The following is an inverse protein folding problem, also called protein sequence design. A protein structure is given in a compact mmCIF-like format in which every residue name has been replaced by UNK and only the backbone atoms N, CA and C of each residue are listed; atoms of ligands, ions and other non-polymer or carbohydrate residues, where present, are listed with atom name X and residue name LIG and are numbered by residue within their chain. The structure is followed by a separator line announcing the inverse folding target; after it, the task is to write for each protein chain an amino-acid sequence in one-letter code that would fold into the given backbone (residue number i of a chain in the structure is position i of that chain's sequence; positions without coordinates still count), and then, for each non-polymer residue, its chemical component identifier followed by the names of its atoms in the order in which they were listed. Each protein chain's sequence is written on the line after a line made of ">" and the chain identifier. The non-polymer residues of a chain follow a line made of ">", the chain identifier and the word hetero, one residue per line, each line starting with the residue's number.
data_IF_079233618308
#
_entry.id   IF_079233618308
#
_cell.length_a   1.000
_cell.length_b   1.000
_cell.length_c   1.000
_cell.angle_alpha   90.00
_cell.angle_beta   90.00
_cell.angle_gamma   90.00
#
_symmetry.space_group_name_H-M   'P 1'
#
loop_
_entity.id
_entity.type
_entity.pdbx_description
1 polymer ?
#
# COMPACT_ATOMS: atom_id res chain seq x y z
N UNK A 1 -5.43 3.83 -12.23
CA UNK A 1 -5.92 2.35 -11.48
C UNK A 1 -4.33 1.63 -11.12
N UNK A 2 -3.87 1.14 -13.21
CA UNK A 2 -2.90 0.35 -13.10
C UNK A 2 -1.41 0.49 -12.04
N UNK A 3 -1.48 1.79 -11.73
CA UNK A 3 -0.36 2.09 -10.87
C UNK A 3 -1.38 1.59 -9.20
N UNK A 4 -2.26 2.29 -9.23
CA UNK A 4 -2.72 1.90 -7.79
C UNK A 4 -3.12 0.56 -7.52
N UNK A 5 -3.36 -0.79 -8.50
CA UNK A 5 -3.47 -1.97 -8.32
C UNK A 5 -2.29 -2.39 -7.86
N UNK A 6 -1.04 -1.68 -8.82
CA UNK A 6 0.62 -2.06 -7.92
C UNK A 6 0.84 -1.93 -7.34
N UNK A 7 0.23 -0.79 -6.45
CA UNK A 7 0.45 -0.33 -5.03
C UNK A 7 -0.26 -1.14 -3.91
N UNK A 8 -1.31 -1.77 -4.22
CA UNK A 8 -1.81 -2.61 -3.42
C UNK A 8 -1.41 -3.95 -3.64
N UNK A 9 -0.84 -4.79 -4.86
CA UNK A 9 0.32 -5.59 -4.52
C UNK A 9 1.31 -5.55 -4.08
N UNK A 10 1.99 -4.69 -4.17
CA UNK A 10 2.93 -4.40 -2.90
C UNK A 10 2.73 -3.99 -1.10
N UNK A 11 1.42 -3.27 -0.90
CA UNK A 11 0.89 -3.23 0.46
C UNK A 11 0.80 -4.42 0.78
N UNK A 12 0.12 -5.36 0.16
CA UNK A 12 0.00 -6.80 0.76
C UNK A 12 0.87 -7.85 1.06
N UNK A 13 1.64 -7.87 0.12
CA UNK A 13 2.97 -8.03 0.46
C UNK A 13 3.96 -8.03 1.38
N UNK A 14 4.22 -6.39 1.57
CA UNK A 14 4.64 -5.78 2.72
C UNK A 14 4.22 -6.25 4.13
N UNK A 15 3.07 -6.17 4.39
CA UNK A 15 2.18 -6.45 5.38
C UNK A 15 2.51 -8.28 5.78
N UNK A 16 2.26 -9.44 5.02
CA UNK A 16 3.00 -10.49 4.75
C UNK A 16 4.03 -10.60 5.00
N UNK A 17 5.28 -10.00 4.71
CA UNK A 17 6.56 -10.11 5.05
C UNK A 17 6.40 -9.87 6.37
N UNK A 18 5.63 -8.50 6.95
CA UNK A 18 5.76 -7.85 7.93
C UNK A 18 5.41 -8.59 9.20
N UNK A 19 4.14 -9.72 9.09
CA UNK A 19 3.69 -10.39 9.77
C UNK A 19 4.51 -11.58 10.19
N UNK A 20 5.00 -12.08 8.69
CA UNK A 20 6.11 -13.47 8.87
C UNK A 20 7.07 -13.22 10.27
N UNK A 21 7.41 -12.04 10.46
CA UNK A 21 8.50 -11.54 11.36
C UNK A 21 8.31 -10.93 12.10
N UNK A 22 7.18 -11.11 12.23
CA UNK A 22 6.10 -10.01 13.77
C UNK A 22 6.57 -10.61 15.16
N UNK A 23 6.87 -9.89 16.25
CA UNK A 23 7.61 -10.65 17.69
C UNK A 23 6.32 -11.08 18.19
N UNK A 24 5.31 -9.91 18.27
CA UNK A 24 4.19 -10.23 19.28
C UNK A 24 2.58 -11.06 18.26
N UNK A 25 1.69 -11.75 19.16
CA UNK A 25 0.90 -12.18 17.97
C UNK A 25 -0.35 -11.10 17.80
N UNK A 26 -0.77 -10.25 18.40
CA UNK A 26 -1.61 -9.35 18.39
C UNK A 26 -0.86 -8.53 16.99
N UNK A 27 0.40 -7.95 16.89
CA UNK A 27 1.34 -7.18 15.52
C UNK A 27 0.55 -8.32 14.34
N UNK A 28 1.13 -9.14 15.01
CA UNK A 28 0.88 -10.63 13.57
C UNK A 28 -0.54 -10.63 12.85
N UNK A 29 -1.32 -10.15 13.85
CA UNK A 29 -2.99 -10.45 13.40
C UNK A 29 -3.18 -9.35 13.17
N UNK A 30 -2.88 -7.80 13.68
CA UNK A 30 -3.53 -7.01 12.97
C UNK A 30 -2.89 -6.55 11.12
N UNK A 31 -1.48 -7.07 11.40
CA UNK A 31 -1.13 -7.31 9.93
C UNK A 31 -1.63 -8.11 8.96
N UNK A 32 -1.76 -9.34 9.54
CA UNK A 32 -2.58 -10.13 8.27
C UNK A 32 -3.74 -9.90 8.34
N UNK A 33 -4.52 -8.53 8.89
CA UNK A 33 -6.22 -8.19 8.83
C UNK A 33 -6.05 -7.89 7.61
N UNK A 34 -5.24 -5.60 7.93
CA UNK A 34 -4.45 -5.56 7.01
C UNK A 34 -4.28 -6.00 5.29
N UNK A 35 -3.67 -6.87 5.53
CA UNK A 35 -3.26 -7.71 4.24
C UNK A 35 -4.53 -8.45 3.47
N UNK A 36 -5.27 -8.78 4.18
CA UNK A 36 -7.22 -9.26 3.86
C UNK A 36 -8.03 -8.59 3.67
N UNK A 37 -7.37 -7.02 3.85
CA UNK A 37 -8.48 -6.03 3.36
C UNK A 37 -8.25 -4.93 2.47
N UNK A 38 -6.46 -5.43 1.70
CA UNK A 38 -6.27 -5.23 0.66
C UNK A 38 -6.61 -6.29 -0.92
N UNK A 39 -6.95 -6.83 -0.12
CA UNK A 39 -8.20 -7.88 -1.72
C UNK A 39 -8.89 -7.28 -2.05
N UNK A 40 -9.95 -6.23 -1.64
CA UNK A 40 -10.83 -5.80 -1.54
C UNK A 40 -10.46 -4.38 -2.87
N UNK A 41 -9.68 -4.03 -2.52
CA UNK A 41 -8.70 -2.62 -3.09
C UNK A 41 -7.86 -3.36 -4.31
N UNK A 42 -7.55 -5.06 -4.54
CA UNK A 42 -6.85 -5.18 -5.50
C UNK A 42 -8.32 -5.36 -6.68
N UNK A 43 -9.16 -6.05 -6.00
CA UNK A 43 -10.38 -6.66 -7.09
C UNK A 43 -11.32 -5.24 -7.57
N UNK A 44 -11.36 -4.33 -6.75
CA UNK A 44 -11.75 -3.22 -7.30
C UNK A 44 -11.53 -2.49 -8.16
N UNK A 45 -9.91 -2.44 -7.66
CA UNK A 45 -8.83 -1.73 -9.15
C UNK A 45 -8.17 -2.50 -10.26
N UNK A 46 -8.71 -4.31 -10.31
CA UNK A 46 -8.66 -5.12 -11.47
C UNK A 46 -9.82 -4.99 -12.34
N UNK A 47 -10.82 -4.88 -11.58
CA UNK A 47 -12.38 -5.12 -11.96
C UNK A 47 -12.58 -3.39 -12.73
N UNK A 48 -12.17 -1.89 -12.69
CA UNK A 48 -11.96 -0.94 -12.67
C UNK A 48 -11.42 -0.79 -14.06
N UNK A 49 -10.20 -1.56 -13.90
CA UNK A 49 -9.00 -1.77 -15.07
C UNK A 49 -9.74 -2.69 -16.32
N UNK A 50 -10.29 -3.30 -16.31
CA UNK A 50 -10.76 -3.84 -17.60
C UNK A 50 -11.97 -3.46 -18.11
N UNK A 51 -12.51 -3.06 -17.77
CA UNK A 51 -13.77 -1.92 -17.23
C UNK A 51 -13.61 -0.61 -18.40
N UNK A 52 -12.21 -0.33 -18.01
CA UNK A 52 -11.65 0.77 -19.26
C UNK A 52 -10.78 -0.25 -20.29
N UNK A 53 -10.45 -1.31 -20.77
CA UNK A 53 -9.88 -1.72 -21.61
C UNK A 53 -8.82 -1.71 -21.00
N UNK A 54 -8.25 -1.64 -19.95
CA UNK A 54 -6.30 -1.91 -19.73
C UNK A 54 -5.89 -3.12 -19.28
N UNK A 55 -4.42 -3.28 -19.17
CA UNK A 55 -4.34 -4.74 -18.42
C UNK A 55 -3.48 -4.59 -17.04
N UNK A 56 -2.88 -5.08 -16.53
CA UNK A 56 -2.87 -5.27 -14.89
C UNK A 56 -0.76 -5.01 -15.45
N UNK A 57 -0.29 -4.75 -14.26
CA UNK A 57 0.99 -4.37 -14.95
C UNK A 57 2.21 -5.69 -14.54
N UNK A 58 2.76 -6.01 -15.83
CA UNK A 58 3.44 -6.84 -16.33
C UNK A 58 4.72 -7.05 -14.77
N UNK A 59 4.87 -5.74 -13.77
CA UNK A 59 5.50 -6.19 -12.77
C UNK A 59 5.42 -6.24 -12.09
N UNK A 60 4.03 -6.84 -11.67
CA UNK A 60 3.28 -6.95 -10.19
C UNK A 60 4.17 -8.08 -9.32
N UNK A 61 4.50 -9.09 -10.11
CA UNK A 61 5.52 -10.20 -9.56
C UNK A 61 6.41 -9.75 -8.67
N UNK A 62 7.74 -8.88 -9.35
CA UNK A 62 8.78 -8.48 -9.03
C UNK A 62 8.35 -7.37 -8.12
N UNK A 63 7.22 -6.59 -8.25
CA UNK A 63 6.87 -5.30 -7.02
C UNK A 63 6.36 -6.66 -5.57
N UNK A 64 5.52 -7.45 -5.88
CA UNK A 64 5.32 -8.54 -4.94
C UNK A 64 6.62 -9.01 -4.06
N UNK A 65 7.47 -9.36 -4.29
CA UNK A 65 8.58 -9.94 -4.16
C UNK A 65 9.10 -8.90 -3.36
N UNK A 66 9.74 -8.16 -4.17
CA UNK A 66 10.43 -7.12 -3.57
C UNK A 66 10.06 -6.33 -2.06
N UNK A 67 8.40 -6.27 -2.48
CA UNK A 67 7.66 -5.42 -1.04
C UNK A 67 7.84 -6.78 0.58
N UNK A 68 7.63 -7.96 -0.06
CA UNK A 68 7.39 -8.99 0.91
C UNK A 68 9.12 -9.13 1.74
N UNK A 69 9.80 -9.36 0.71
CA UNK A 69 11.36 -8.93 1.34
C UNK A 69 11.72 -7.48 2.85
N UNK A 70 11.21 -6.20 1.91
CA UNK A 70 11.21 -4.98 2.56
C UNK A 70 10.62 -5.43 3.87
N UNK A 71 9.08 -5.99 3.91
CA UNK A 71 8.34 -6.08 4.72
C UNK A 71 8.89 -6.93 5.91
N UNK A 72 9.50 -8.46 5.92
CA UNK A 72 10.35 -8.90 6.33
C UNK A 72 11.24 -8.61 7.24
N UNK A 73 11.95 -7.54 6.65
CA UNK A 73 12.84 -7.00 6.74
C UNK A 73 12.76 -5.97 7.79
N UNK A 74 11.77 -4.61 7.72
CA UNK A 74 11.35 -3.94 8.52
C UNK A 74 10.40 -4.66 10.18
N UNK A 75 9.99 -6.14 9.22
CA UNK A 75 9.69 -6.43 10.85
C UNK A 75 10.39 -7.26 11.57
N UNK A 76 11.95 -7.63 11.02
CA UNK A 76 12.85 -7.69 11.70
C UNK A 76 13.52 -6.83 12.99
N UNK A 77 13.41 -5.65 12.44
CA UNK A 77 13.30 -4.48 13.27
C UNK A 77 13.28 -4.49 14.16
N UNK A 78 11.72 -4.95 14.68
CA UNK A 78 10.59 -4.67 15.62
C UNK A 78 8.74 -3.84 15.42
N UNK A 79 8.27 -4.72 16.19
CA UNK A 79 7.05 -3.96 16.03
C UNK A 79 6.54 -2.37 16.13
N UNK A 80 7.46 -1.90 16.81
CA UNK A 80 6.82 -0.49 16.71
C UNK A 80 8.02 -0.20 15.75
N UNK A 81 9.26 0.03 14.97
CA UNK A 81 9.12 0.28 13.67
C UNK A 81 8.46 -0.46 12.59
N UNK A 82 8.14 -1.68 12.63
CA UNK A 82 7.70 -2.58 11.61
C UNK A 82 6.25 -1.48 11.54
N UNK A 83 5.68 -1.44 12.60
CA UNK A 83 4.06 -0.65 12.51
C UNK A 83 4.49 0.87 11.98
N UNK A 84 5.35 1.52 12.40
CA UNK A 84 5.80 2.92 11.77
C UNK A 84 5.78 2.48 10.47
N UNK A 85 6.63 1.60 9.91
CA UNK A 85 6.90 1.68 8.56
C UNK A 85 5.56 1.58 7.78
N UNK A 86 4.49 0.55 8.11
CA UNK A 86 3.19 0.74 7.84
C UNK A 86 2.72 1.81 7.87
N UNK A 87 2.38 2.55 8.82
CA UNK A 87 1.77 3.93 9.10
C UNK A 87 2.16 4.92 7.85
N UNK A 88 3.27 5.29 7.62
CA UNK A 88 4.39 6.09 6.76
C UNK A 88 3.83 5.10 5.73
N UNK A 89 3.84 4.28 4.90
CA UNK A 89 3.36 3.29 3.57
C UNK A 89 1.82 3.93 3.25
N UNK A 90 1.05 3.99 4.56
CA UNK A 90 -0.40 4.50 4.13
C UNK A 90 -0.76 5.55 4.07
N UNK A 91 -0.12 6.56 4.85
CA UNK A 91 0.21 8.35 4.49
C UNK A 91 0.57 8.63 3.50
N UNK A 92 1.75 8.12 2.99
CA UNK A 92 2.32 8.14 1.37
C UNK A 92 1.07 7.52 0.02
N UNK A 93 0.60 6.61 0.41
CA UNK A 93 -0.52 5.75 -0.54
C UNK A 93 -1.81 7.08 -0.25
N UNK A 94 -2.24 7.48 1.27
CA UNK A 94 -2.94 8.47 0.95
C UNK A 94 -2.86 9.37 0.12
N UNK A 95 -1.39 10.23 0.38
CA UNK A 95 -1.55 11.42 -0.60
C UNK A 95 -0.78 11.15 -2.27
N UNK A 96 -0.60 9.66 -2.77
CA UNK A 96 -0.84 9.42 -4.04
C UNK A 96 -2.45 9.30 -4.04
N UNK A 97 -2.82 9.10 -3.48
CA UNK A 97 -4.76 8.96 -4.07
C UNK A 97 -5.22 10.57 -3.95
N UNK A 98 -5.07 11.06 -3.52
CA UNK A 98 -5.50 12.31 -3.48
C UNK A 98 -4.91 13.24 -4.96
N UNK A 99 -3.65 13.04 -5.00
CA UNK A 99 -3.09 13.12 -6.34
C UNK A 99 -3.76 12.92 -7.54
N UNK A 100 -4.50 11.47 -7.17
CA UNK A 100 -5.25 10.51 -8.32
C UNK A 100 -6.74 11.70 -8.46
N UNK A 101 -7.10 11.72 -7.60
CA UNK A 101 -8.21 12.37 -7.49
C UNK A 101 -8.69 14.01 -7.85
N UNK A 102 -7.54 14.11 -7.68
CA UNK A 102 -7.42 16.17 -8.27
C UNK A 102 -7.15 15.91 -9.99
N UNK A 103 -6.73 14.92 -10.43
CA UNK A 103 -6.80 14.48 -12.23
C UNK A 103 -7.10 13.75 -12.88
N UNK A 104 -7.86 13.21 -11.67
CA UNK A 104 -9.11 12.58 -12.53
C UNK A 104 -10.54 12.95 -13.56
N UNK A 105 -10.71 12.75 -14.23
CA UNK A 105 -11.84 13.54 -15.22
C UNK A 105 -12.91 13.21 -14.18
N UNK A 106 -13.77 14.92 -14.15
CA UNK A 106 -15.05 14.97 -13.70
C UNK A 106 -15.89 13.76 -13.57
N UNK A 107 -16.30 13.35 -15.38
CA UNK A 107 -17.37 12.93 -15.39
C UNK A 107 -16.65 10.93 -14.90
N UNK A 108 -15.81 10.47 -14.56
CA UNK A 108 -15.20 9.30 -14.66
C UNK A 108 -15.45 9.16 -12.64
N UNK A 109 -16.74 9.16 -12.22
CA UNK A 109 -16.99 9.20 -10.76
C UNK A 109 -17.12 7.30 -10.62
N UNK A 110 -17.09 6.37 -11.28
CA UNK A 110 -16.68 5.18 -10.91
C UNK A 110 -15.10 4.82 -10.26
N UNK A 111 -14.71 5.64 -11.27
CA UNK A 111 -12.79 5.70 -10.34
C UNK A 111 -12.95 6.53 -9.25
N UNK A 112 -13.44 7.36 -9.38
CA UNK A 112 -13.69 8.70 -8.19
C UNK A 112 -13.83 7.71 -7.18
N UNK A 113 -15.14 7.25 -6.60
CA UNK A 113 -15.65 6.30 -5.74
C UNK A 113 -14.92 5.23 -5.60
N UNK A 114 -14.04 4.64 -6.27
CA UNK A 114 -13.04 3.49 -6.13
C UNK A 114 -11.64 4.27 -4.79
N UNK A 115 -11.39 5.29 -5.42
CA UNK A 115 -10.50 6.17 -4.99
C UNK A 115 -10.65 6.82 -3.29
N UNK A 116 -11.65 6.89 -3.60
CA UNK A 116 -12.02 8.14 -2.01
C UNK A 116 -12.40 6.73 -1.18
N UNK A 117 -13.03 5.69 -1.24
CA UNK A 117 -13.26 4.47 -0.50
C UNK A 117 -11.89 4.10 0.20
N UNK A 118 -10.71 3.54 -0.81
CA UNK A 118 -9.60 2.99 -0.45
C UNK A 118 -8.83 4.37 0.25
N UNK A 119 -9.03 5.55 -0.18
CA UNK A 119 -8.07 7.05 1.03
C UNK A 119 -8.93 6.69 2.23
N UNK A 120 -9.57 6.81 2.55
CA UNK A 120 -10.39 6.26 3.90
C UNK A 120 -9.92 5.15 4.35
N UNK A 121 -10.11 4.08 3.60
CA UNK A 121 -9.24 3.00 4.39
C UNK A 121 -7.65 2.94 4.83
N UNK A 122 -7.33 3.87 4.10
CA UNK A 122 -6.08 3.91 4.04
C UNK A 122 -5.53 4.58 5.18
N UNK A 123 -6.32 5.39 5.31
CA UNK A 123 -6.16 6.49 6.78
C UNK A 123 -6.65 6.26 8.18
N UNK A 124 -7.38 4.74 7.58
CA UNK A 124 -7.65 4.16 8.92
C UNK A 124 -6.48 2.99 9.23
N UNK A 125 -5.85 2.57 8.42
CA UNK A 125 -4.82 1.29 8.03
C UNK A 125 -3.74 2.35 9.19
N UNK A 126 -3.01 3.54 8.51
CA UNK A 126 -2.60 4.47 9.23
C UNK A 126 -2.60 4.89 10.39
N UNK A 127 -3.71 5.09 10.87
CA UNK A 127 -4.32 5.31 12.72
C UNK A 127 -4.56 4.21 13.01
N UNK A 128 -4.64 3.00 12.95
CA UNK A 128 -4.55 2.21 13.92
C UNK A 128 -3.00 1.35 13.69
N UNK A 129 -2.21 1.49 12.86
CA UNK A 129 -0.91 0.90 13.38
C UNK A 129 0.04 1.94 14.21
N UNK A 130 -0.41 3.04 14.38
CA UNK A 130 0.14 3.80 15.27
C UNK A 130 -1.02 3.73 16.60
N UNK A 131 -1.81 3.45 16.68
CA UNK A 131 -2.59 3.03 17.88
C UNK A 131 -2.07 1.76 18.54
N UNK A 132 -1.78 0.96 17.55
CA UNK A 132 -1.22 -0.54 18.01
C UNK A 132 0.64 -0.30 18.52
N UNK A 133 1.01 0.72 18.75
CA UNK A 133 2.04 0.87 18.87
C UNK A 133 3.23 1.36 18.27
N UNK A 134 2.94 2.15 16.78
CA UNK A 134 3.62 2.02 15.64
C UNK A 134 4.37 3.36 16.08
N UNK A 135 5.74 3.47 15.88
CA UNK A 135 6.42 5.10 15.81
C UNK A 135 6.59 5.89 14.85
N UNK A 136 6.65 7.29 15.18
CA UNK A 136 6.88 7.63 13.51
C UNK A 136 8.45 7.53 12.86
N UNK A 137 9.06 7.01 11.77
CA UNK A 137 10.09 6.54 10.87
C UNK A 137 11.08 8.23 11.25
N UNK A 138 12.20 8.21 10.96
CA UNK A 138 12.96 9.60 10.95
C UNK A 138 13.19 9.47 9.39
N UNK A 139 13.55 10.57 8.90
CA UNK A 139 13.18 11.30 8.20
C UNK A 139 13.77 10.65 6.43
N UNK A 140 15.09 10.57 7.33
CA UNK A 140 15.32 9.66 5.61
C UNK A 140 15.24 8.42 5.63
N UNK A 141 14.24 7.78 5.98
CA UNK A 141 13.77 6.42 5.63
C UNK A 141 12.70 6.47 5.15
N UNK A 142 11.56 7.72 5.58
CA UNK A 142 10.16 8.36 4.70
C UNK A 142 10.81 8.57 3.08
N UNK A 143 12.14 9.54 3.19
CA UNK A 143 12.83 9.95 1.84
C UNK A 143 12.69 8.82 0.92
N UNK A 144 13.62 7.50 1.53
CA UNK A 144 13.88 6.49 0.90
C UNK A 144 12.27 5.57 0.00
N UNK A 145 11.63 5.71 0.97
CA UNK A 145 10.28 5.10 1.09
C UNK A 145 9.89 6.05 -0.04
N UNK A 146 9.68 6.65 -0.40
CA UNK A 146 9.11 7.87 -1.25
C UNK A 146 10.09 7.76 -2.72
N UNK A 147 11.28 7.58 -2.43
CA UNK A 147 12.14 7.49 -3.54
C UNK A 147 11.55 5.62 -4.23
N UNK A 148 11.44 5.05 -3.69
CA UNK A 148 11.10 3.64 -4.18
C UNK A 148 9.58 3.61 -4.52
N UNK A 149 8.52 4.37 -4.41
CA UNK A 149 6.97 4.05 -4.62
C UNK A 149 7.18 5.06 -5.58
N UNK A 150 8.04 6.23 -6.00
CA UNK A 150 8.18 6.92 -7.08
C UNK A 150 8.60 6.16 -8.33
N UNK A 151 10.04 5.47 -8.06
CA UNK A 151 10.08 4.33 -9.15
C UNK A 151 9.09 3.25 -9.47
N UNK A 152 8.26 2.68 -8.40
CA UNK A 152 7.86 1.41 -8.84
C UNK A 152 5.98 2.15 -9.80
N UNK A 153 5.83 3.52 -8.77
CA UNK A 153 4.58 4.10 -9.71
C UNK A 153 4.64 4.62 -10.75
N UNK A 154 6.17 4.98 -11.27
CA UNK A 154 6.34 5.48 -12.69
C UNK A 154 6.58 3.99 -13.54
N UNK A 155 6.99 3.19 -13.07
CA UNK A 155 7.43 1.78 -14.24
C UNK A 155 5.83 1.20 -14.58
N UNK A 156 5.05 1.20 -12.92
CA UNK A 156 4.16 0.65 -13.10
C UNK A 156 2.58 1.64 -14.33
N UNK A 157 2.87 2.81 -14.34
CA UNK A 157 2.49 3.51 -15.20
C UNK A 157 2.71 2.99 -16.35
N UNK A 158 4.06 2.70 -17.51
CA UNK A 158 3.90 2.17 -18.53
C UNK A 158 3.76 0.63 -18.84
N UNK A 159 4.08 0.16 -17.80
CA UNK A 159 4.27 -1.44 -18.36
C UNK A 159 2.99 -2.24 -17.06
#
# INVERSE_FOLDING_TARGET
>A
MRVNHAGEVSAQALYQGQAMTARTADVRVSLKQSALEENDHLVWCQSRISKLGGHLSWLNPLWYTGSFVIGATAGMVGDKWSLGFLAETERQVVKHLDGHLQNLPASDLKSRAILEQMKEDEAEHATVAIKNGGVPLPKPVCWLMEGVAKVMTKTAFWI
#
